data_IF_242673548251
#
_entry.id   IF_242673548251
#
_cell.length_a   1.000
_cell.length_b   1.000
_cell.length_c   1.000
_cell.angle_alpha   90.00
_cell.angle_beta   90.00
_cell.angle_gamma   90.00
#
_symmetry.space_group_name_H-M   'P 1'
#
loop_
_entity.id
_entity.type
_entity.pdbx_description
1 polymer ?
#
# COMPACT_ATOMS: atom_id res chain seq x y z
N UNK A 1 16.20 13.95 -10.63
CA UNK A 1 15.90 14.03 -12.40
C UNK A 1 15.16 13.98 -12.84
N UNK A 2 14.63 14.80 -14.00
CA UNK A 2 13.71 15.04 -14.64
C UNK A 2 13.43 14.20 -16.05
N UNK A 3 12.17 13.51 -15.33
CA UNK A 3 11.62 12.80 -16.89
C UNK A 3 10.30 13.50 -17.33
N UNK A 4 10.93 14.33 -18.53
CA UNK A 4 9.22 15.17 -18.96
C UNK A 4 8.62 14.00 -19.98
N UNK A 5 7.37 13.37 -19.48
CA UNK A 5 6.73 12.73 -20.56
C UNK A 5 5.27 13.83 -21.06
N UNK A 6 4.99 14.60 -22.32
CA UNK A 6 3.77 15.07 -22.83
C UNK A 6 3.10 14.69 -23.82
N UNK A 7 2.00 13.66 -22.80
CA UNK A 7 1.10 13.58 -24.07
C UNK A 7 -0.33 14.10 -23.67
N UNK A 8 -0.57 14.83 -24.71
CA UNK A 8 -2.32 15.73 -24.65
C UNK A 8 -2.98 14.91 -26.34
N UNK A 9 -3.78 14.57 -25.89
CA UNK A 9 -4.87 13.88 -26.66
C UNK A 9 -6.11 14.74 -26.09
N UNK A 10 -6.60 15.67 -27.57
CA UNK A 10 -7.77 16.24 -27.73
C UNK A 10 -9.09 15.59 -28.45
N UNK A 11 -10.02 15.65 -28.10
CA UNK A 11 -11.40 15.13 -28.80
C UNK A 11 -12.75 15.76 -27.72
N UNK A 12 -13.51 16.43 -28.36
CA UNK A 12 -14.61 16.96 -27.64
C UNK A 12 -16.03 16.22 -27.88
N UNK A 13 -16.87 16.33 -26.36
CA UNK A 13 -18.56 15.77 -26.32
C UNK A 13 -18.67 15.36 -25.10
N UNK A 14 -19.27 16.34 -24.22
CA UNK A 14 -20.92 16.37 -23.81
C UNK A 14 -20.77 15.27 -22.05
N UNK A 15 -20.27 15.41 -21.11
CA UNK A 15 -21.04 15.22 -19.39
C UNK A 15 -21.02 16.36 -19.08
N UNK A 16 -21.86 17.10 -17.83
CA UNK A 16 -21.44 18.17 -17.67
C UNK A 16 -20.94 18.46 -15.78
N UNK A 17 -20.41 17.60 -15.87
CA UNK A 17 -18.77 17.34 -14.68
C UNK A 17 -17.54 17.31 -15.55
N UNK A 18 -17.50 17.18 -16.69
CA UNK A 18 -16.56 17.44 -17.24
C UNK A 18 -16.45 18.08 -18.49
N UNK A 19 -15.72 19.59 -17.94
CA UNK A 19 -15.47 20.73 -18.95
C UNK A 19 -14.79 19.82 -19.90
N UNK A 20 -14.75 20.48 -21.49
CA UNK A 20 -14.32 19.73 -22.70
C UNK A 20 -12.92 19.53 -22.86
N UNK A 21 -12.07 19.74 -21.16
CA UNK A 21 -10.39 19.73 -21.27
C UNK A 21 -9.77 18.86 -20.44
N UNK A 22 -11.51 18.38 -19.76
CA UNK A 22 -10.84 17.80 -18.42
C UNK A 22 -10.09 16.37 -18.40
N UNK A 23 -9.12 16.77 -17.81
CA UNK A 23 -7.82 15.20 -17.65
C UNK A 23 -8.13 14.50 -16.12
N UNK A 24 -8.67 13.61 -16.19
CA UNK A 24 -8.68 12.31 -15.21
C UNK A 24 -7.84 11.40 -14.84
N UNK A 25 -7.32 11.39 -13.60
CA UNK A 25 -6.60 10.22 -13.34
C UNK A 25 -7.26 9.81 -11.67
N UNK A 26 -7.03 8.22 -11.75
CA UNK A 26 -7.68 7.79 -10.64
C UNK A 26 -6.04 6.93 -10.27
N UNK A 27 -6.24 6.27 -9.10
CA UNK A 27 -5.28 5.82 -8.00
C UNK A 27 -6.29 4.95 -7.18
N UNK A 28 -6.05 3.77 -7.44
CA UNK A 28 -6.71 2.80 -6.90
C UNK A 28 -6.01 1.48 -6.46
N UNK A 29 -6.38 0.54 -5.57
CA UNK A 29 -5.98 -0.58 -4.71
C UNK A 29 -7.12 -1.75 -4.70
N UNK A 30 -7.00 -2.91 -5.66
CA UNK A 30 -8.29 -3.55 -5.47
C UNK A 30 -7.74 -4.39 -4.45
N UNK A 31 -6.63 -4.59 -3.96
CA UNK A 31 -6.36 -5.76 -2.72
C UNK A 31 -6.41 -5.14 -1.26
N UNK A 32 -6.59 -3.54 -1.28
CA UNK A 32 -7.10 -2.58 -0.50
C UNK A 32 -8.63 -2.28 -0.20
N UNK A 33 -9.82 -2.99 -1.04
CA UNK A 33 -11.04 -2.72 -1.38
C UNK A 33 -11.67 -3.34 -0.13
N UNK A 34 -11.76 -2.44 1.50
CA UNK A 34 -12.15 -3.05 2.26
C UNK A 34 -13.93 -2.68 2.62
N UNK A 35 -14.17 -1.78 1.82
CA UNK A 35 -15.54 -1.12 1.95
C UNK A 35 -16.60 -1.67 1.34
N UNK A 36 -16.55 -2.76 1.12
CA UNK A 36 -17.62 -3.68 0.16
C UNK A 36 -18.60 -3.89 0.70
N UNK A 37 -19.20 -3.50 1.95
CA UNK A 37 -20.26 -3.37 2.69
C UNK A 37 -20.84 -2.08 2.74
N UNK A 38 -20.37 -0.89 2.34
CA UNK A 38 -20.72 0.02 1.70
C UNK A 38 -21.24 0.29 0.01
N UNK A 39 -21.00 -0.98 -0.21
CA UNK A 39 -21.31 -0.45 -1.72
C UNK A 39 -20.34 -0.56 -2.51
N UNK A 40 -19.26 -0.22 -2.21
CA UNK A 40 -17.87 0.07 -3.07
C UNK A 40 -17.45 -1.34 -3.65
N UNK A 41 -17.46 -1.49 -5.02
CA UNK A 41 -17.14 -2.05 -6.61
C UNK A 41 -15.56 -2.12 -6.74
N UNK A 42 -15.23 -3.11 -6.62
CA UNK A 42 -13.44 -3.33 -7.29
C UNK A 42 -13.60 -2.85 -8.79
N UNK A 43 -14.60 -3.68 -9.49
CA UNK A 43 -15.47 -3.59 -10.89
C UNK A 43 -15.46 -1.62 -11.35
N UNK A 44 -15.35 -0.97 -10.96
CA UNK A 44 -15.46 0.63 -10.66
C UNK A 44 -14.28 1.13 -11.45
N UNK A 45 -12.89 0.00 -10.69
CA UNK A 45 -11.54 0.70 -10.92
C UNK A 45 -11.27 -0.25 -12.69
N UNK A 46 -12.34 -1.10 -12.74
CA UNK A 46 -11.88 -1.63 -14.56
C UNK A 46 -12.98 -1.15 -15.39
N UNK A 47 -14.06 -0.81 -14.92
CA UNK A 47 -15.20 0.09 -15.63
C UNK A 47 -14.63 1.31 -15.93
N UNK A 48 -13.60 2.20 -15.41
CA UNK A 48 -12.89 3.53 -15.70
C UNK A 48 -12.02 3.32 -17.38
N UNK A 49 -11.75 2.26 -17.18
CA UNK A 49 -11.00 1.87 -18.90
C UNK A 49 -12.04 1.87 -19.90
N UNK A 50 -13.46 1.45 -19.33
CA UNK A 50 -14.12 1.09 -20.61
C UNK A 50 -14.87 2.81 -20.73
N UNK A 51 -15.16 3.54 -19.69
CA UNK A 51 -15.79 5.05 -19.43
C UNK A 51 -14.59 5.88 -20.56
N UNK A 52 -13.38 5.53 -20.23
CA UNK A 52 -12.37 6.88 -20.82
C UNK A 52 -11.23 5.91 -21.88
N UNK A 53 -12.04 5.33 -22.73
CA UNK A 53 -11.24 5.29 -24.21
C UNK A 53 -10.03 5.75 -24.25
N UNK A 54 -8.95 5.49 -23.64
CA UNK A 54 -7.75 6.29 -23.88
C UNK A 54 -6.81 6.40 -22.76
N UNK A 55 -7.53 6.36 -21.56
CA UNK A 55 -6.41 5.72 -20.41
C UNK A 55 -5.92 5.10 -20.07
N UNK A 56 -4.82 5.30 -19.68
CA UNK A 56 -3.62 4.23 -19.59
C UNK A 56 -3.05 3.41 -18.33
N UNK A 57 -2.92 2.66 -17.93
CA UNK A 57 -2.92 1.72 -16.62
C UNK A 57 -1.32 2.09 -16.61
N UNK A 58 -1.04 2.52 -15.55
CA UNK A 58 0.04 2.50 -15.06
C UNK A 58 0.25 1.80 -13.88
N UNK A 59 1.33 0.76 -13.17
CA UNK A 59 0.98 -0.09 -12.51
C UNK A 59 2.13 0.01 -11.80
N UNK A 60 2.12 0.57 -10.33
CA UNK A 60 3.48 0.53 -9.30
C UNK A 60 3.73 -0.62 -8.40
N UNK A 61 4.22 -1.57 -8.81
CA UNK A 61 4.78 -2.87 -7.96
C UNK A 61 6.11 -2.53 -6.81
N UNK A 62 7.26 -1.84 -6.95
CA UNK A 62 7.92 -1.31 -6.28
C UNK A 62 7.42 -0.74 -4.93
N UNK A 63 7.37 -1.41 -3.88
CA UNK A 63 7.25 -1.00 -2.45
C UNK A 63 8.04 -0.54 -1.75
N UNK A 64 7.97 0.64 -1.36
CA UNK A 64 9.32 1.61 -0.74
C UNK A 64 8.98 1.68 0.90
N UNK A 65 7.58 1.24 1.43
CA UNK A 65 7.56 0.90 2.70
C UNK A 65 8.23 -0.05 3.78
N UNK A 66 7.87 -1.68 3.11
CA UNK A 66 7.94 -2.33 4.26
C UNK A 66 9.42 -3.20 3.05
N UNK A 67 9.34 -3.76 4.54
CA UNK A 67 10.84 -5.10 3.78
C UNK A 67 10.40 -6.58 2.86
N UNK A 68 11.34 -7.36 2.26
CA UNK A 68 11.34 -8.20 1.51
C UNK A 68 10.56 -9.11 2.20
N UNK A 69 10.90 -9.76 3.51
CA UNK A 69 9.77 -10.63 4.51
C UNK A 69 8.36 -10.13 4.64
N UNK A 70 8.41 -8.96 5.44
CA UNK A 70 6.91 -9.04 5.32
C UNK A 70 5.89 -8.66 3.70
N UNK A 71 6.50 -8.19 2.61
CA UNK A 71 6.07 -8.42 1.09
C UNK A 71 5.96 -9.59 1.02
N UNK A 72 6.84 -10.52 1.45
CA UNK A 72 6.55 -12.12 0.92
C UNK A 72 5.27 -12.59 1.70
N UNK A 73 5.41 -12.28 2.82
CA UNK A 73 3.83 -13.04 3.10
C UNK A 73 2.83 -12.54 2.67
N UNK A 74 2.72 -11.14 2.42
CA UNK A 74 1.72 -10.16 2.64
C UNK A 74 1.00 -10.94 0.51
N UNK A 75 1.83 -11.05 -0.02
CA UNK A 75 2.12 -11.21 -1.41
C UNK A 75 1.52 -12.89 -1.52
N UNK A 76 2.03 -13.84 -0.61
CA UNK A 76 1.55 -15.02 -0.12
C UNK A 76 -0.41 -15.17 0.40
N UNK A 77 -0.38 -14.20 0.63
CA UNK A 77 -1.82 -14.25 1.79
C UNK A 77 -3.05 -14.29 0.65
N UNK A 78 -2.55 -12.44 -0.42
CA UNK A 78 -3.15 -12.26 -1.51
C UNK A 78 -3.59 -12.65 -2.68
N UNK A 79 -2.32 -14.18 -2.92
CA UNK A 79 -2.83 -14.65 -3.98
C UNK A 79 -3.43 -15.76 -3.93
N UNK A 80 -4.42 -15.80 -2.46
CA UNK A 80 -5.92 -16.61 -2.76
C UNK A 80 -7.08 -16.17 -2.63
N UNK A 81 -6.87 -15.14 -3.06
CA UNK A 81 -7.63 -14.06 -3.30
C UNK A 81 -8.63 -14.51 -5.38
N UNK A 82 -9.79 -14.50 -5.55
CA UNK A 82 -10.14 -14.43 -6.97
C UNK A 82 -10.88 -12.77 -7.17
N UNK A 83 -10.11 -12.59 -8.47
CA UNK A 83 -11.03 -11.81 -9.20
C UNK A 83 -9.78 -10.31 -8.83
N UNK A 84 -9.09 -10.40 -8.45
CA UNK A 84 -7.67 -9.90 -8.88
C UNK A 84 -7.51 -9.05 -10.20
N UNK A 85 -6.81 -8.06 -10.49
CA UNK A 85 -6.20 -7.31 -11.53
C UNK A 85 -4.69 -7.65 -11.46
N UNK A 86 -4.53 -8.73 -10.68
CA UNK A 86 -3.08 -9.43 -10.75
C UNK A 86 -1.63 -8.86 -10.53
N UNK A 87 -1.81 -8.43 -9.17
CA UNK A 87 0.02 -7.84 -9.42
C UNK A 87 0.51 -8.45 -8.23
N UNK A 88 1.80 -8.07 -8.46
CA UNK A 88 2.61 -8.64 -7.04
C UNK A 88 3.74 -7.30 -6.64
N UNK A 89 3.66 -6.94 -5.64
CA UNK A 89 4.43 -6.22 -4.80
C UNK A 89 5.95 -7.06 -4.48
N UNK A 90 7.19 -6.16 -5.00
CA UNK A 90 8.52 -6.48 -5.18
C UNK A 90 9.17 -5.01 -4.38
N UNK A 91 10.55 -5.59 -3.41
CA UNK A 91 11.28 -4.17 -2.80
C UNK A 91 12.72 -4.48 -3.27
N UNK A 92 13.70 -3.37 -3.38
CA UNK A 92 14.67 -3.30 -3.12
C UNK A 92 15.20 -3.20 -1.73
N UNK A 93 14.51 -3.11 -0.89
CA UNK A 93 14.62 -3.31 0.38
C UNK A 93 15.87 -4.65 0.63
N UNK A 94 16.30 -4.47 1.97
CA UNK A 94 16.59 -5.86 3.07
C UNK A 94 15.61 -6.47 3.53
N UNK A 95 15.84 -7.77 3.97
CA UNK A 95 15.01 -8.46 4.08
C UNK A 95 13.72 -8.57 5.70
N UNK A 96 14.82 -7.69 6.03
CA UNK A 96 14.31 -6.94 7.38
C UNK A 96 13.93 -8.44 8.63
N UNK A 97 13.68 -8.19 9.88
CA UNK A 97 13.25 -9.20 10.48
C UNK A 97 12.66 -10.22 10.42
N UNK A 98 12.12 -11.23 10.65
CA UNK A 98 11.22 -12.30 10.57
C UNK A 98 10.16 -12.23 11.27
N UNK A 99 9.01 -12.25 10.37
CA UNK A 99 7.53 -12.39 11.50
C UNK A 99 7.70 -12.93 12.33
N UNK A 100 7.03 -12.31 13.28
CA UNK A 100 6.70 -13.45 14.65
C UNK A 100 5.42 -13.19 14.95
N UNK A 101 5.11 -14.76 15.19
CA UNK A 101 3.39 -14.76 15.50
C UNK A 101 3.56 -15.36 17.40
N UNK A 102 2.38 -14.84 17.87
CA UNK A 102 2.70 -14.91 19.20
C UNK A 102 0.98 -15.46 19.64
N UNK A 103 0.61 -16.69 19.61
CA UNK A 103 -0.50 -17.15 20.54
C UNK A 103 -1.06 -16.77 22.07
N UNK A 104 -1.82 -16.24 22.13
CA UNK A 104 -2.09 -15.38 23.52
C UNK A 104 -3.13 -16.80 23.95
N UNK A 105 -3.39 -16.79 25.19
CA UNK A 105 -3.90 -17.74 25.60
C UNK A 105 -5.08 -17.24 25.89
N UNK A 106 -5.38 -15.86 26.23
CA UNK A 106 -7.08 -15.48 26.10
C UNK A 106 -6.49 -13.49 25.51
N UNK A 107 -7.47 -12.81 25.44
CA UNK A 107 -7.00 -11.50 25.26
C UNK A 107 -6.63 -10.57 26.03
N UNK A 108 -6.54 -10.58 27.49
CA UNK A 108 -5.87 -10.31 28.45
C UNK A 108 -4.34 -10.71 28.40
N UNK A 109 -4.10 -11.78 27.81
CA UNK A 109 -2.64 -12.24 27.61
C UNK A 109 -2.12 -11.69 26.19
N UNK A 110 -2.87 -11.48 25.37
CA UNK A 110 -2.80 -10.72 24.06
C UNK A 110 -2.27 -9.27 24.39
N UNK A 111 -3.06 -8.50 25.26
CA UNK A 111 -2.67 -7.43 25.74
C UNK A 111 -1.73 -6.96 26.60
N UNK A 112 -1.71 -7.86 27.13
CA UNK A 112 -0.39 -7.88 28.32
C UNK A 112 0.86 -7.77 27.31
N UNK A 113 1.16 -8.69 26.42
CA UNK A 113 1.93 -9.03 25.40
C UNK A 113 2.67 -8.09 24.66
N UNK A 114 1.82 -7.36 23.69
CA UNK A 114 1.45 -6.07 23.01
C UNK A 114 2.17 -4.70 23.88
N UNK A 115 1.17 -4.55 25.36
CA UNK A 115 2.01 -3.68 26.01
C UNK A 115 3.43 -3.83 26.32
N UNK A 116 3.81 -4.95 26.82
CA UNK A 116 4.97 -5.30 26.92
C UNK A 116 6.24 -4.77 25.92
N UNK A 117 5.63 -5.48 24.94
CA UNK A 117 6.71 -5.47 23.57
C UNK A 117 6.65 -4.17 23.79
N UNK A 118 5.64 -2.80 23.63
CA UNK A 118 5.94 -1.63 23.33
C UNK A 118 6.97 -1.20 24.06
N UNK A 119 7.14 -1.30 25.31
CA UNK A 119 7.54 -0.99 26.69
C UNK A 119 9.14 -0.97 26.22
N UNK A 120 9.21 -2.77 26.08
CA UNK A 120 10.90 -3.23 25.73
C UNK A 120 11.51 -2.00 24.24
N UNK A 121 10.75 -2.05 22.78
CA UNK A 121 11.06 -1.21 21.99
C UNK A 121 11.30 0.42 22.72
N UNK A 122 10.56 1.01 23.53
CA UNK A 122 10.45 2.07 23.93
C UNK A 122 12.08 2.34 24.69
N UNK A 123 11.99 1.60 25.31
CA UNK A 123 13.08 1.32 26.12
C UNK A 123 14.27 1.50 25.83
N UNK A 124 14.70 0.34 24.33
CA UNK A 124 15.46 0.41 23.45
C UNK A 124 15.65 1.44 22.72
N UNK A 125 14.63 2.14 22.45
CA UNK A 125 14.96 3.63 21.36
C UNK A 125 15.38 4.53 22.17
N UNK A 126 15.08 4.56 23.57
CA UNK A 126 15.75 5.70 24.48
C UNK A 126 16.98 5.53 24.63
N UNK A 127 17.55 4.62 24.90
CA UNK A 127 19.06 4.15 25.23
C UNK A 127 19.70 4.41 23.80
N UNK A 128 19.35 4.34 22.70
CA UNK A 128 20.23 3.96 21.65
C UNK A 128 20.00 5.74 20.79
N UNK A 129 19.15 5.99 21.29
CA UNK A 129 19.25 8.03 21.57
C UNK A 129 20.15 8.21 22.39
N UNK A 130 20.10 8.18 23.51
CA UNK A 130 21.05 8.48 24.87
C UNK A 130 22.28 8.31 24.16
N UNK A 131 22.84 6.94 23.64
CA UNK A 131 24.01 7.09 23.15
C UNK A 131 24.85 7.59 22.49
N UNK A 132 23.71 7.94 21.08
CA UNK A 132 24.22 8.92 19.98
C UNK A 132 24.22 10.26 20.34
N UNK A 133 23.76 10.95 21.60
CA UNK A 133 24.01 11.76 22.21
C UNK A 133 25.21 12.24 22.70
N UNK A 134 26.18 10.89 23.03
CA UNK A 134 26.98 11.19 24.27
C UNK A 134 28.55 11.01 22.90
N UNK A 135 28.21 10.45 21.69
CA UNK A 135 29.10 10.23 20.88
C UNK A 135 29.63 10.99 19.76
N UNK A 136 28.50 12.57 20.55
CA UNK A 136 28.91 13.85 19.41
C UNK A 136 29.35 15.05 20.30
N UNK A 137 29.92 14.32 21.41
CA UNK A 137 30.93 15.33 22.78
C UNK A 137 32.03 15.03 22.29
#
# INVERSE_FOLDING_TARGET
>A
MNSRIPTTFSTPGSACWRGDTGKVMIVGDDDQSIYGWRGAQVENIQRFLNDFPGAETIRLEQNYRSTSNILSAANALIENNNGRLGKKLWTDGADGEPISLYCAFNDLDEARFVVNRIKTWAGERRRAGAMRHSLSQ
#
